data_IF_433248444738
#
_entry.id   IF_433248444738
#
_cell.length_a   1.000
_cell.length_b   1.000
_cell.length_c   1.000
_cell.angle_alpha   90.00
_cell.angle_beta   90.00
_cell.angle_gamma   90.00
#
_symmetry.space_group_name_H-M   'P 1'
#
loop_
_entity.id
_entity.type
_entity.pdbx_description
1 polymer ?
#
# COMPACT_ATOMS: atom_id res chain seq x y z
N UNK A 1 11.04 -18.01 -8.79
CA UNK A 1 11.79 -17.51 -9.17
C UNK A 1 12.23 -15.87 -8.01
N UNK A 2 13.53 -15.70 -7.79
CA UNK A 2 13.61 -15.32 -6.94
C UNK A 2 13.66 -13.47 -6.57
N UNK A 3 12.98 -12.56 -6.73
CA UNK A 3 12.89 -11.26 -6.75
C UNK A 3 14.86 -10.85 -6.01
N UNK A 4 15.13 -10.25 -6.74
CA UNK A 4 17.00 -9.53 -6.38
C UNK A 4 16.33 -8.91 -5.41
N UNK A 5 17.47 -9.01 -4.13
CA UNK A 5 17.63 -8.24 -3.23
C UNK A 5 17.72 -6.90 -3.41
N UNK A 6 17.14 -6.02 -2.20
CA UNK A 6 16.98 -4.80 -2.40
C UNK A 6 16.16 -3.86 -3.53
N UNK A 7 15.66 -5.00 -4.11
CA UNK A 7 14.43 -4.12 -5.22
C UNK A 7 13.49 -3.67 -4.57
N UNK A 8 14.11 -2.17 -4.83
CA UNK A 8 12.85 -1.05 -4.11
C UNK A 8 12.56 -0.27 -5.67
N UNK A 9 11.03 -0.41 -6.31
CA UNK A 9 10.51 0.10 -7.47
C UNK A 9 10.38 1.47 -7.04
N UNK A 10 10.70 2.65 -8.03
CA UNK A 10 10.32 3.82 -7.60
C UNK A 10 8.96 4.22 -7.98
N UNK A 11 8.11 5.23 -7.62
CA UNK A 11 6.84 5.75 -7.37
C UNK A 11 6.55 5.93 -8.95
N UNK A 12 7.12 6.47 -9.84
CA UNK A 12 6.93 6.19 -11.35
C UNK A 12 6.85 4.72 -11.62
N UNK A 13 7.92 3.69 -11.36
CA UNK A 13 8.13 2.33 -11.74
C UNK A 13 6.46 1.68 -11.22
N UNK A 14 6.47 1.74 -10.08
CA UNK A 14 4.95 1.70 -9.35
C UNK A 14 3.66 2.03 -10.36
N UNK A 15 3.57 3.08 -10.59
CA UNK A 15 2.69 3.41 -11.62
C UNK A 15 2.64 2.86 -12.92
N UNK A 16 3.76 3.13 -13.78
CA UNK A 16 4.15 3.18 -15.81
C UNK A 16 4.01 1.52 -15.60
N UNK A 17 4.85 0.94 -14.80
CA UNK A 17 5.67 -0.38 -15.19
C UNK A 17 4.43 -1.59 -13.94
N UNK A 18 3.98 -0.85 -13.60
CA UNK A 18 2.78 -2.06 -12.76
C UNK A 18 1.73 -1.89 -12.93
N UNK A 19 1.34 -0.88 -12.43
CA UNK A 19 -0.08 -0.40 -11.99
C UNK A 19 -0.99 -0.23 -13.05
N UNK A 20 -0.77 0.78 -14.28
CA UNK A 20 -1.11 0.76 -15.28
C UNK A 20 -1.15 -0.60 -16.04
N UNK A 21 -0.14 -1.21 -16.16
CA UNK A 21 0.10 -2.37 -17.02
C UNK A 21 -1.21 -3.99 -16.48
N UNK A 22 -0.80 -3.00 -15.10
CA UNK A 22 -2.45 -4.54 -14.60
C UNK A 22 -3.58 -3.79 -14.94
N UNK A 23 -3.92 -2.47 -14.66
CA UNK A 23 -5.02 -2.01 -15.18
C UNK A 23 -5.89 -1.80 -16.56
N UNK A 24 -4.49 -2.04 -17.44
CA UNK A 24 -4.88 -2.22 -18.77
C UNK A 24 -4.90 -3.54 -18.96
N UNK A 25 -5.27 -4.64 -18.24
CA UNK A 25 -5.09 -6.22 -18.37
C UNK A 25 -3.51 -6.41 -19.17
N UNK A 26 -3.18 -6.15 -19.03
CA UNK A 26 -1.49 -6.70 -19.34
C UNK A 26 -0.62 -7.06 -18.82
N UNK A 27 -0.34 -8.76 -18.91
CA UNK A 27 0.13 -9.52 -17.82
C UNK A 27 1.85 -8.94 -17.73
N UNK A 28 1.84 -8.46 -16.30
CA UNK A 28 3.44 -8.25 -15.53
C UNK A 28 4.74 -8.98 -16.17
N UNK A 29 5.46 -8.18 -16.71
CA UNK A 29 7.00 -9.78 -16.72
C UNK A 29 7.02 -10.15 -15.56
N UNK A 30 6.74 -9.90 -14.54
CA UNK A 30 7.19 -10.12 -13.04
C UNK A 30 5.81 -10.14 -12.60
N UNK A 31 5.39 -11.32 -12.07
CA UNK A 31 4.13 -11.45 -10.68
C UNK A 31 5.15 -11.51 -9.07
N UNK A 32 5.42 -10.40 -8.78
CA UNK A 32 6.07 -10.33 -7.22
C UNK A 32 5.29 -9.73 -6.22
N UNK A 33 4.17 -9.06 -6.69
CA UNK A 33 3.07 -8.72 -6.13
C UNK A 33 1.75 -9.57 -5.79
N UNK A 34 1.62 -9.62 -4.75
CA UNK A 34 0.21 -10.52 -4.18
C UNK A 34 -0.96 -9.65 -4.13
N UNK A 35 -1.89 -9.89 -5.04
CA UNK A 35 -3.28 -9.56 -5.15
C UNK A 35 -4.14 -9.68 -3.24
N UNK A 36 -4.03 -8.49 -2.37
CA UNK A 36 -4.66 -9.05 -1.42
C UNK A 36 -5.88 -8.04 -0.86
N UNK A 37 -6.62 -8.40 -0.37
CA UNK A 37 -8.04 -7.64 0.57
C UNK A 37 -7.51 -7.28 2.15
N UNK A 38 -7.40 -5.76 1.63
CA UNK A 38 -6.20 -5.07 2.89
C UNK A 38 -7.25 -4.03 3.58
N UNK A 39 -8.33 -4.09 2.95
CA UNK A 39 -9.73 -3.32 4.12
C UNK A 39 -10.72 -4.55 4.04
N UNK A 40 -11.54 -4.61 5.31
CA UNK A 40 -12.44 -5.36 5.60
C UNK A 40 -12.42 -6.19 6.99
N UNK A 41 -13.16 -6.81 7.21
CA UNK A 41 -13.32 -7.38 8.28
C UNK A 41 -12.38 -8.64 8.74
N UNK A 42 -12.17 -8.74 7.69
CA UNK A 42 -10.98 -10.23 7.93
C UNK A 42 -9.18 -9.38 7.28
N UNK A 43 -9.21 -8.32 7.41
CA UNK A 43 -8.52 -7.58 6.57
C UNK A 43 -6.94 -6.57 7.56
N UNK A 44 -7.08 -7.27 9.05
CA UNK A 44 -5.53 -6.80 9.91
C UNK A 44 -4.55 -7.22 9.02
N UNK A 45 -3.80 -6.04 9.04
CA UNK A 45 -2.91 -6.42 8.65
C UNK A 45 -1.60 -7.47 8.60
N UNK A 46 -1.44 -8.23 10.05
CA UNK A 46 -1.08 -9.13 10.33
C UNK A 46 -1.64 -10.78 10.30
N UNK A 47 -2.86 -10.11 9.72
CA UNK A 47 -3.34 -11.62 9.10
C UNK A 47 -2.97 -12.06 7.70
N UNK A 48 -3.34 -10.68 6.91
CA UNK A 48 -3.34 -10.78 5.34
C UNK A 48 -1.97 -10.64 4.84
N UNK A 49 -1.24 -10.20 5.40
CA UNK A 49 0.34 -10.04 5.21
C UNK A 49 1.18 -11.26 5.53
N UNK A 50 1.03 -12.24 6.03
CA UNK A 50 1.81 -13.38 6.40
C UNK A 50 2.17 -13.89 5.11
N UNK A 51 1.97 -14.23 4.37
CA UNK A 51 2.36 -15.17 3.45
C UNK A 51 3.15 -14.38 1.80
N UNK A 52 3.12 -12.66 2.66
CA UNK A 52 3.61 -12.47 1.15
C UNK A 52 5.18 -12.02 1.49
N UNK A 53 5.92 -11.99 0.67
CA UNK A 53 7.22 -11.68 -0.02
C UNK A 53 7.60 -10.36 0.67
N UNK A 54 8.90 -10.35 2.23
CA UNK A 54 9.26 -8.97 2.95
C UNK A 54 10.70 -8.66 2.30
N UNK A 55 10.85 -7.73 1.99
CA UNK A 55 12.13 -6.69 2.15
C UNK A 55 12.33 -5.87 3.63
N UNK A 56 13.48 -6.70 3.77
CA UNK A 56 14.37 -6.61 4.81
C UNK A 56 15.06 -5.18 5.06
N UNK A 57 15.22 -4.34 5.41
CA UNK A 57 15.74 -3.23 5.60
C UNK A 57 16.53 -2.55 7.13
N UNK A 58 18.03 -2.71 7.13
CA UNK A 58 18.21 -2.64 8.39
C UNK A 58 18.95 -1.19 8.33
N UNK A 59 18.88 -0.61 9.93
CA UNK A 59 19.83 0.42 9.96
C UNK A 59 20.30 0.43 11.05
N UNK A 60 21.60 1.89 11.58
CA UNK A 60 21.92 1.92 12.96
C UNK A 60 20.69 1.85 14.06
N UNK A 61 19.49 2.13 13.62
CA UNK A 61 18.15 2.70 14.71
C UNK A 61 17.37 1.87 14.42
N UNK A 62 16.92 1.67 12.95
CA UNK A 62 15.68 1.25 12.59
C UNK A 62 15.17 -0.38 11.87
N UNK A 63 14.24 -1.12 12.72
CA UNK A 63 14.27 -2.32 11.63
C UNK A 63 12.93 -1.92 11.28
N UNK A 64 13.06 -1.82 9.75
CA UNK A 64 11.58 -1.74 8.88
C UNK A 64 11.23 -3.23 7.48
N UNK A 65 10.67 -3.16 7.65
CA UNK A 65 10.35 -4.63 6.49
C UNK A 65 9.18 -3.83 5.87
N UNK A 66 9.19 -4.02 4.38
CA UNK A 66 8.67 -3.26 3.45
C UNK A 66 7.89 -4.56 2.11
N UNK A 67 6.39 -4.39 2.10
CA UNK A 67 6.31 -5.44 1.05
C UNK A 67 5.36 -4.40 0.07
N UNK A 68 4.68 -5.08 -1.21
CA UNK A 68 3.93 -4.14 -2.06
C UNK A 68 3.33 -5.12 -2.36
N UNK A 69 1.87 -4.82 -2.49
CA UNK A 69 0.66 -5.64 -2.91
C UNK A 69 -0.36 -5.27 -3.69
N UNK A 70 -0.78 -5.74 -4.35
CA UNK A 70 -2.21 -5.14 -5.62
C UNK A 70 -3.34 -5.28 -4.79
N UNK A 71 -4.49 -4.01 -4.29
CA UNK A 71 -5.52 -4.07 -3.53
C UNK A 71 -6.85 -3.85 -4.44
N UNK A 72 -7.99 -3.90 -4.69
CA UNK A 72 -8.85 -4.09 -4.88
C UNK A 72 -9.48 -2.97 -4.21
N UNK A 73 -9.94 -1.81 -4.48
CA UNK A 73 -10.42 -0.64 -4.00
C UNK A 73 -11.91 -1.06 -4.07
N UNK A 74 -12.53 -1.30 -2.98
CA UNK A 74 -13.96 -1.30 -2.64
C UNK A 74 -14.30 -0.15 -2.15
N UNK A 75 -15.08 0.47 -3.07
CA UNK A 75 -16.21 2.09 -2.76
C UNK A 75 -17.45 1.37 -2.17
N UNK A 76 -16.92 2.09 -0.89
CA UNK A 76 -18.40 2.46 0.22
C UNK A 76 -19.66 3.02 -0.72
N UNK A 77 -21.11 2.26 -0.92
CA UNK A 77 -22.36 2.87 -1.00
C UNK A 77 -21.93 3.37 -2.43
N UNK A 78 -21.27 2.90 -3.70
CA UNK A 78 -21.29 4.05 -4.75
C UNK A 78 -20.52 5.03 -5.08
N UNK A 79 -20.31 5.46 -3.90
CA UNK A 79 -19.32 6.69 -3.64
C UNK A 79 -18.13 6.88 -4.07
N UNK A 80 -17.59 7.96 -4.31
CA UNK A 80 -15.90 8.15 -4.19
C UNK A 80 -14.76 7.34 -3.19
N UNK A 81 -15.52 7.53 -2.16
CA UNK A 81 -14.49 7.08 -0.78
C UNK A 81 -14.62 5.73 -0.34
N UNK A 82 -13.61 5.27 0.17
CA UNK A 82 -13.33 3.86 0.24
C UNK A 82 -12.98 3.90 1.87
N UNK A 83 -13.65 2.93 2.17
CA UNK A 83 -13.50 2.28 4.09
C UNK A 83 -12.10 1.96 3.78
N UNK A 84 -11.45 2.54 4.63
CA UNK A 84 -9.95 1.44 5.01
C UNK A 84 -10.29 1.63 6.52
N UNK A 85 -11.46 0.61 6.90
CA UNK A 85 -10.83 -0.19 8.06
C UNK A 85 -11.11 -1.93 8.26
N UNK A 86 -10.17 -1.94 9.06
CA UNK A 86 -10.34 -3.30 9.15
C UNK A 86 -11.10 -3.47 10.47
N UNK A 87 -11.11 -5.05 10.66
CA UNK A 87 -12.29 -5.95 12.28
C UNK A 87 -11.11 -5.13 13.32
N UNK A 88 -9.98 -5.43 13.38
CA UNK A 88 -9.26 -4.95 14.70
C UNK A 88 -8.99 -3.12 14.43
N UNK A 89 -9.00 -2.59 13.33
CA UNK A 89 -8.43 -1.39 13.38
C UNK A 89 -9.07 0.09 12.19
N UNK A 90 -8.01 0.63 11.70
CA UNK A 90 -8.45 1.56 10.43
C UNK A 90 -7.13 2.40 10.25
N UNK A 91 -6.97 2.08 8.79
CA UNK A 91 -5.87 3.13 8.32
C UNK A 91 -6.73 4.17 7.73
N UNK A 92 -5.54 5.69 9.07
CA UNK A 92 -6.19 6.54 8.55
C UNK A 92 -4.84 7.57 7.68
N UNK A 93 -5.39 8.34 6.79
CA UNK A 93 -4.67 9.53 6.10
C UNK A 93 -3.95 10.21 6.54
N UNK A 94 -2.68 10.48 6.00
CA UNK A 94 -1.57 11.43 6.92
C UNK A 94 -1.12 12.78 6.15
N UNK A 95 -1.51 12.49 4.33
CA UNK A 95 -1.36 13.60 3.46
C UNK A 95 -2.43 13.48 2.76
N UNK A 96 -2.92 14.42 1.96
CA UNK A 96 -3.55 15.20 0.88
C UNK A 96 -3.56 14.02 -0.28
N UNK A 97 -2.77 13.89 -0.80
CA UNK A 97 -2.17 13.15 -2.02
C UNK A 97 -1.09 13.43 -2.37
N UNK A 98 0.16 13.01 -2.76
CA UNK A 98 1.01 13.34 -3.58
C UNK A 98 1.04 12.94 -5.14
N UNK A 99 1.27 14.21 -5.71
CA UNK A 99 1.29 13.88 -7.34
C UNK A 99 2.61 13.47 -7.46
N UNK A 100 2.52 12.08 -8.74
CA UNK A 100 3.82 11.38 -9.29
C UNK A 100 3.63 11.70 -10.68
N UNK A 101 4.65 11.96 -11.22
CA UNK A 101 4.91 12.67 -12.31
C UNK A 101 6.15 11.70 -12.99
N UNK A 102 6.01 11.30 -14.67
CA UNK A 102 6.65 10.93 -15.32
C UNK A 102 7.79 11.70 -15.40
N UNK A 103 8.85 10.99 -14.77
CA UNK A 103 10.24 11.93 -15.21
C UNK A 103 10.62 12.52 -16.42
N UNK A 104 10.58 11.74 -17.58
CA UNK A 104 10.88 11.92 -18.85
C UNK A 104 10.10 13.14 -19.36
N UNK A 105 8.49 12.93 -19.17
CA UNK A 105 7.62 13.57 -20.03
C UNK A 105 7.15 15.00 -19.21
N UNK A 106 7.32 14.69 -18.25
CA UNK A 106 6.85 15.95 -16.71
C UNK A 106 5.35 15.43 -16.59
N UNK A 107 4.45 14.47 -17.30
CA UNK A 107 3.34 14.38 -17.34
C UNK A 107 2.90 13.74 -15.94
N UNK A 108 1.47 14.17 -15.54
CA UNK A 108 1.29 13.33 -14.11
C UNK A 108 0.61 11.94 -14.41
N UNK A 109 0.99 11.32 -13.71
CA UNK A 109 0.71 9.50 -13.98
C UNK A 109 -0.18 8.61 -13.00
N UNK A 110 0.23 9.45 -11.43
CA UNK A 110 -0.06 8.67 -10.23
C UNK A 110 -0.60 10.01 -9.34
N UNK A 111 -0.92 9.12 -8.02
CA UNK A 111 -1.28 10.12 -7.00
C UNK A 111 -0.66 8.81 -5.99
N UNK A 112 -0.25 9.44 -4.77
CA UNK A 112 0.46 8.43 -3.79
C UNK A 112 -0.26 9.10 -2.34
N UNK A 113 -0.88 8.51 -1.56
CA UNK A 113 -1.49 9.11 0.00
C UNK A 113 -0.84 8.09 0.95
N UNK A 114 -0.73 8.50 1.92
CA UNK A 114 0.07 8.31 2.91
C UNK A 114 -1.07 7.76 3.95
N UNK A 115 -0.74 6.26 4.72
CA UNK A 115 -2.04 6.11 5.95
C UNK A 115 -1.03 5.50 6.77
N UNK A 116 -1.53 5.67 8.10
CA UNK A 116 -0.87 4.95 9.89
C UNK A 116 -2.22 3.61 10.21
N UNK A 117 -2.12 2.54 10.39
CA UNK A 117 -2.79 1.74 11.21
C UNK A 117 -2.95 2.23 12.33
N UNK A 118 -4.10 2.37 13.05
CA UNK A 118 -4.45 2.23 14.36
C UNK A 118 -5.48 1.17 14.96
N UNK A 119 -4.60 0.22 15.80
CA UNK A 119 -5.67 -0.64 16.58
C UNK A 119 -6.66 0.44 17.14
N UNK A 120 -8.13 -0.48 17.18
CA UNK A 120 -9.33 0.34 18.13
C UNK A 120 -9.30 -0.12 19.33
N UNK A 121 -9.09 0.79 20.41
CA UNK A 121 -8.79 0.87 22.18
C UNK A 121 -9.77 -0.04 22.19
N UNK A 122 -9.47 -0.80 23.31
CA UNK A 122 -10.88 -1.40 23.94
C UNK A 122 -11.29 -0.65 24.92
N UNK A 123 -12.65 -0.79 24.86
CA UNK A 123 -13.77 -0.08 25.80
C UNK A 123 -13.19 0.13 27.02
N UNK A 124 -12.56 1.98 28.02
CA UNK A 124 -12.39 1.59 29.02
C UNK A 124 -11.32 1.73 29.17
N UNK A 125 -10.05 1.38 28.56
CA UNK A 125 -8.54 1.82 28.38
C UNK A 125 -8.04 3.30 28.14
N UNK A 126 -7.74 4.11 28.57
CA UNK A 126 -7.02 5.20 28.27
C UNK A 126 -5.06 4.96 28.61
N UNK A 127 -4.81 5.33 27.36
CA UNK A 127 -3.47 4.97 27.16
C UNK A 127 -2.87 4.79 25.32
N UNK A 128 -1.97 4.95 24.96
CA UNK A 128 -1.28 4.40 23.57
C UNK A 128 -1.22 2.73 23.97
N UNK A 129 -1.89 1.56 23.41
CA UNK A 129 -1.31 -0.08 23.46
C UNK A 129 0.33 0.07 22.76
N UNK A 130 0.75 -0.37 23.55
CA UNK A 130 2.10 -0.59 22.89
C UNK A 130 1.77 -1.61 21.67
N UNK A 131 2.24 -1.36 20.84
CA UNK A 131 1.42 -2.35 19.42
C UNK A 131 2.54 -3.27 19.13
N UNK A 132 2.06 -4.23 20.03
CA UNK A 132 1.57 -5.61 20.26
C UNK A 132 2.37 -6.70 18.37
N UNK A 133 2.50 -5.47 17.16
CA UNK A 133 2.29 -6.01 15.83
C UNK A 133 3.27 -5.24 15.27
N UNK A 134 3.86 -3.96 15.86
CA UNK A 134 4.59 -3.13 15.81
C UNK A 134 3.92 -1.92 14.72
N UNK A 135 4.58 -0.73 14.14
CA UNK A 135 3.98 0.04 13.32
C UNK A 135 3.85 -0.04 12.22
N UNK A 136 2.61 0.04 11.39
CA UNK A 136 2.19 0.05 10.38
C UNK A 136 1.68 1.48 9.54
N UNK A 137 2.80 1.45 8.56
CA UNK A 137 2.13 2.07 7.19
C UNK A 137 2.23 1.56 5.88
N UNK A 138 1.21 2.75 5.32
CA UNK A 138 1.11 2.56 3.95
C UNK A 138 1.26 3.42 2.94
N UNK A 139 1.35 3.30 1.80
CA UNK A 139 1.27 4.29 0.88
C UNK A 139 0.68 3.84 -0.23
N UNK A 140 -0.34 4.50 -0.56
CA UNK A 140 -1.62 3.37 -1.29
C UNK A 140 -0.63 4.50 -2.84
N UNK A 141 -1.03 3.95 -4.18
CA UNK A 141 -0.71 4.44 -5.14
C UNK A 141 -2.01 4.28 -5.71
N UNK A 142 -2.46 5.34 -7.18
CA UNK A 142 -3.34 5.35 -7.99
C UNK A 142 -3.43 5.88 -9.47
N UNK A 143 -3.46 5.71 -10.22
CA UNK A 143 -3.37 6.55 -10.98
C UNK A 143 -4.31 7.52 -11.56
N UNK A 144 -4.01 8.54 -12.17
CA UNK A 144 -4.38 9.62 -12.25
C UNK A 144 -3.35 10.72 -13.64
N UNK A 145 -3.95 11.61 -14.20
CA UNK A 145 -3.93 11.95 -15.40
C UNK A 145 -3.76 11.16 -16.70
N UNK A 146 -2.13 11.30 -17.57
CA UNK A 146 -2.62 10.81 -18.49
C UNK A 146 -2.96 9.28 -18.62
N UNK A 147 -2.06 8.45 -17.79
CA UNK A 147 -2.90 7.32 -17.40
C UNK A 147 -3.88 7.06 -17.11
N UNK A 148 -5.02 7.95 -16.95
CA UNK A 148 -6.48 7.76 -16.84
C UNK A 148 -7.04 7.70 -18.59
N UNK A 149 -6.41 7.93 -19.49
CA UNK A 149 -6.28 8.51 -20.98
C UNK A 149 -6.96 6.98 -21.90
N UNK A 150 -5.99 5.99 -20.98
CA UNK A 150 -5.94 4.38 -21.47
C UNK A 150 -7.24 3.51 -21.40
N UNK A 151 -6.88 2.64 -22.57
CA UNK A 151 -8.28 1.43 -22.27
C UNK A 151 -7.84 1.33 -20.78
N UNK A 152 -8.50 0.54 -19.66
CA UNK A 152 -8.66 0.15 -18.61
C UNK A 152 -9.59 -0.66 -18.26
N UNK A 153 -9.31 -2.05 -18.03
CA UNK A 153 -10.01 -3.17 -17.86
C UNK A 153 -10.01 -3.18 -16.12
N UNK A 154 -9.28 -2.61 -15.74
CA UNK A 154 -9.29 -2.65 -13.88
C UNK A 154 -8.79 -1.30 -13.59
N UNK A 155 -10.33 -0.66 -12.89
CA UNK A 155 -10.09 0.58 -12.72
C UNK A 155 -9.81 0.87 -10.96
N UNK A 156 -10.18 0.04 -10.67
CA UNK A 156 -10.23 -0.05 -9.16
C UNK A 156 -9.16 -1.17 -8.32
N UNK A 157 -8.28 -0.78 -8.52
CA UNK A 157 -7.05 -0.95 -8.40
C UNK A 157 -5.82 -0.14 -7.79
N UNK A 158 -5.30 -0.09 -6.91
CA UNK A 158 -4.03 0.25 -6.00
C UNK A 158 -3.11 -0.97 -6.09
N UNK A 159 -2.17 -0.19 -5.96
CA UNK A 159 -0.32 -0.70 -5.34
C UNK A 159 -0.65 0.25 -3.94
N UNK A 160 -0.34 -1.33 -2.56
CA UNK A 160 0.60 -0.38 -1.72
C UNK A 160 1.69 -0.93 -1.50
N UNK A 161 2.46 0.20 -0.70
CA UNK A 161 3.52 -0.14 -0.25
C UNK A 161 3.38 -0.31 1.15
N UNK A 162 3.90 -1.26 2.05
CA UNK A 162 3.26 -1.37 3.25
C UNK A 162 4.78 -2.02 4.21
N UNK A 163 5.07 -1.00 5.12
CA UNK A 163 5.92 -0.88 5.96
C UNK A 163 5.61 -1.15 7.40
N UNK A 164 5.95 -2.19 7.96
CA UNK A 164 6.11 -2.68 8.87
C UNK A 164 7.50 -1.96 10.06
N UNK A 165 7.07 -1.05 11.07
CA UNK A 165 8.02 -0.73 11.86
C UNK A 165 8.16 -0.99 13.01
N UNK A 166 9.68 -2.15 13.36
CA UNK A 166 9.45 -2.55 14.91
C UNK A 166 10.71 -0.84 15.58
N UNK A 167 10.34 -0.94 16.69
CA UNK A 167 11.75 -0.32 17.85
C UNK A 167 12.36 -1.12 18.14
N UNK A 168 13.57 -0.59 17.86
CA UNK A 168 15.23 -0.89 18.20
C UNK A 168 14.77 -0.83 20.10
N UNK A 169 14.82 -2.15 20.47
CA UNK A 169 15.18 -2.46 21.57
C UNK A 169 16.17 -1.87 22.43
N UNK A 170 16.65 -0.87 23.25
CA UNK A 170 17.85 -0.64 23.71
C UNK A 170 18.20 -1.54 24.90
#
# INVERSE_FOLDING_TARGET
MRIAPGFVPSDEELINRYLLKVSMGIPLPWNWMSEKEIYGETADPWEVLQDVHWEDFHSETKFKHVTYVLTKLLRVNGKTRIARRTKSGTWKGQTSGKEIYDESSGNLIGLSKMFTFYKNKPKGRSGEEEEEHGHWIMQEFSLAGVCLNFELKFKDYAICRITRMFPKEN
#
